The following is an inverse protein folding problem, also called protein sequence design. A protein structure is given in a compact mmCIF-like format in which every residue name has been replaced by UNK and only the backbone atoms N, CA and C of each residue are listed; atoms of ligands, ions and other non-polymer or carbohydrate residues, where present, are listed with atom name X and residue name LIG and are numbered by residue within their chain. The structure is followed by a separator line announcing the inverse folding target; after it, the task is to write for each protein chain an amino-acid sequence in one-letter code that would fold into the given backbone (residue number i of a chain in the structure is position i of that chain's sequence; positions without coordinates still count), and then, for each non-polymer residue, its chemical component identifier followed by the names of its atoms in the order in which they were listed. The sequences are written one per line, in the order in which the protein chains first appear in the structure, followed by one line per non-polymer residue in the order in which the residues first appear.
data_IF_175760337573
#
_entry.id   IF_175760337573
#
_cell.length_a   1.000
_cell.length_b   1.000
_cell.length_c   1.000
_cell.angle_alpha   90.00
_cell.angle_beta   90.00
_cell.angle_gamma   90.00
#
_symmetry.space_group_name_H-M   'P 1'
#
loop_
_entity.id
_entity.type
_entity.pdbx_description
1 polymer ?
#
# COMPACT_ATOMS: atom_id res chain seq x y z
N UNK A 1 0.10 1.63 41.96
CA UNK A 1 0.47 2.95 41.23
C UNK A 1 0.82 2.86 40.29
N UNK A 2 -0.05 2.33 39.30
CA UNK A 2 0.13 1.40 37.58
C UNK A 2 1.18 3.01 36.55
N UNK A 3 2.14 2.68 36.45
CA UNK A 3 2.44 3.78 35.87
C UNK A 3 2.21 3.38 33.95
N UNK A 4 1.31 4.29 34.28
CA UNK A 4 0.93 4.38 32.62
C UNK A 4 2.19 5.12 31.69
N UNK A 5 2.52 4.80 30.76
CA UNK A 5 3.66 5.00 29.84
C UNK A 5 2.92 5.54 28.28
N UNK A 6 2.77 6.90 28.47
CA UNK A 6 2.17 7.72 27.09
C UNK A 6 3.47 7.75 26.22
N UNK A 7 3.16 6.78 25.13
CA UNK A 7 4.17 7.00 23.93
C UNK A 7 3.18 7.76 22.94
N UNK A 8 4.16 8.35 22.19
CA UNK A 8 3.88 9.62 21.31
C UNK A 8 4.73 8.61 19.91
N UNK A 9 3.68 9.13 19.17
CA UNK A 9 3.95 8.69 17.88
C UNK A 9 4.21 9.88 17.05
N UNK A 10 5.51 10.36 16.19
CA UNK A 10 5.01 11.35 15.55
C UNK A 10 4.50 11.16 13.97
N UNK A 11 3.93 12.55 13.86
CA UNK A 11 3.52 13.11 12.50
C UNK A 11 4.05 12.79 11.89
N UNK A 12 5.18 12.98 11.36
CA UNK A 12 6.77 12.80 9.89
C UNK A 12 6.46 11.16 10.07
N UNK A 13 6.30 10.03 10.79
CA UNK A 13 6.44 8.82 11.21
C UNK A 13 4.89 8.45 10.47
N UNK A 14 3.85 8.88 11.11
CA UNK A 14 3.01 8.16 10.60
C UNK A 14 2.69 8.56 9.06
N UNK A 15 3.16 9.99 8.73
CA UNK A 15 3.07 10.54 7.27
C UNK A 15 4.13 9.18 6.04
N UNK A 16 4.95 8.96 6.84
CA UNK A 16 5.97 7.82 6.03
C UNK A 16 5.21 6.85 5.76
N UNK A 17 4.73 6.39 7.14
CA UNK A 17 3.94 5.22 6.79
C UNK A 17 3.02 4.74 5.95
N UNK A 18 1.82 6.23 6.01
CA UNK A 18 1.12 6.49 5.00
C UNK A 18 1.61 6.03 3.70
N UNK A 19 2.95 6.77 3.27
CA UNK A 19 3.05 6.07 2.02
C UNK A 19 3.47 5.37 1.54
N UNK A 20 4.05 4.64 2.26
CA UNK A 20 4.51 2.81 1.96
C UNK A 20 3.81 2.29 0.80
N UNK A 21 2.76 2.10 0.96
CA UNK A 21 2.13 1.12 0.72
C UNK A 21 1.74 1.63 -1.25
N UNK A 22 1.42 3.15 -1.03
CA UNK A 22 2.24 3.99 -2.57
C UNK A 22 2.86 3.66 -2.89
N UNK A 23 4.29 3.60 -2.13
CA UNK A 23 5.25 3.85 -3.20
C UNK A 23 5.83 1.95 -3.66
N UNK A 24 5.50 1.11 -2.57
CA UNK A 24 5.27 -0.22 -3.02
C UNK A 24 4.57 -0.57 -4.34
N UNK A 25 3.35 0.17 -4.64
CA UNK A 25 2.12 0.05 -5.65
C UNK A 25 3.40 0.36 -6.93
N UNK A 26 3.70 2.06 -6.67
CA UNK A 26 4.80 2.38 -8.03
C UNK A 26 5.71 1.61 -8.17
N UNK A 27 6.24 1.12 -7.52
CA UNK A 27 7.73 0.65 -7.62
C UNK A 27 7.43 -0.90 -8.07
N UNK A 28 6.48 -1.33 -7.62
CA UNK A 28 5.88 -3.10 -8.43
C UNK A 28 5.64 -2.60 -9.59
N UNK A 29 4.57 -1.78 -9.57
CA UNK A 29 4.10 -2.03 -11.31
C UNK A 29 4.69 -1.26 -12.57
N UNK A 30 6.23 -0.50 -12.05
CA UNK A 30 6.87 0.15 -12.99
C UNK A 30 8.30 -1.44 -13.32
N UNK A 31 8.07 -2.26 -12.28
CA UNK A 31 9.13 -4.14 -12.82
C UNK A 31 8.06 -4.81 -12.44
N UNK A 32 7.45 -5.60 -13.70
CA UNK A 32 6.63 -6.22 -13.78
C UNK A 32 7.15 -8.00 -12.81
N UNK A 33 8.55 -8.15 -13.69
CA UNK A 33 9.11 -9.38 -13.15
C UNK A 33 10.24 -9.39 -12.63
N UNK A 34 10.80 -9.63 -11.29
CA UNK A 34 10.20 -10.13 -10.07
C UNK A 34 9.28 -9.44 -9.07
N UNK A 35 9.58 -7.94 -9.25
CA UNK A 35 8.57 -7.40 -8.23
C UNK A 35 7.09 -6.58 -7.56
N UNK A 36 6.38 -7.47 -8.66
CA UNK A 36 4.96 -7.24 -8.84
C UNK A 36 4.67 -8.38 -7.74
N UNK A 37 5.19 -9.83 -7.93
CA UNK A 37 4.97 -10.94 -7.09
C UNK A 37 5.15 -10.64 -6.32
N UNK A 38 6.48 -10.21 -5.78
CA UNK A 38 7.12 -10.16 -4.47
C UNK A 38 6.42 -8.86 -3.84
N UNK A 39 5.85 -7.72 -4.64
CA UNK A 39 5.00 -6.87 -3.48
C UNK A 39 3.86 -7.50 -3.29
N UNK A 40 2.95 -8.19 -4.36
CA UNK A 40 1.72 -8.42 -3.83
C UNK A 40 1.66 -9.37 -2.33
N UNK A 41 2.77 -10.25 -2.10
CA UNK A 41 2.92 -10.94 -0.71
C UNK A 41 3.17 -9.70 0.63
N UNK A 42 4.01 -8.88 -0.28
CA UNK A 42 4.80 -7.68 1.21
C UNK A 42 3.30 -6.98 1.35
N UNK A 43 2.97 -6.47 0.37
CA UNK A 43 1.39 -5.90 0.37
C UNK A 43 0.89 -5.93 1.86
N UNK A 44 0.60 -7.72 1.57
CA UNK A 44 -0.45 -7.83 2.64
C UNK A 44 0.39 -7.70 3.94
N UNK A 45 1.37 -7.91 4.50
CA UNK A 45 1.86 -7.57 5.83
C UNK A 45 2.11 -6.36 5.60
N UNK A 46 2.29 -5.04 4.91
CA UNK A 46 2.64 -3.62 4.88
C UNK A 46 0.82 -3.56 5.72
N UNK A 47 0.05 -4.09 4.82
CA UNK A 47 -1.44 -4.26 5.58
C UNK A 47 -1.77 -4.35 6.87
N UNK A 48 -1.30 -5.02 7.41
CA UNK A 48 -1.65 -6.12 8.53
C UNK A 48 -0.89 -5.04 9.57
N UNK A 49 0.72 -4.83 9.53
CA UNK A 49 0.95 -3.78 10.24
C UNK A 49 0.24 -1.93 10.44
N UNK A 50 -0.59 -1.81 9.46
CA UNK A 50 -0.77 -0.37 9.44
C UNK A 50 -2.02 -0.36 9.27
N UNK A 51 -3.00 -1.33 9.32
CA UNK A 51 -4.42 -0.91 9.16
C UNK A 51 -5.07 -0.46 10.98
N UNK A 52 -4.29 -1.08 11.78
CA UNK A 52 -4.44 -0.41 12.74
C UNK A 52 -3.68 0.77 14.03
N UNK A 53 -3.01 1.26 12.90
CA UNK A 53 -1.81 2.18 13.25
C UNK A 53 -2.63 3.10 14.33
N UNK A 54 -2.18 3.82 15.65
CA UNK A 54 -2.49 4.82 16.30
C UNK A 54 -3.35 5.84 15.95
N UNK A 55 -2.56 6.20 14.25
CA UNK A 55 -3.36 6.90 13.50
C UNK A 55 -4.22 6.72 12.33
N UNK A 56 -5.14 6.86 13.26
CA UNK A 56 -6.56 6.48 11.65
C UNK A 56 -6.50 6.39 10.28
N UNK A 57 -5.33 7.72 10.04
CA UNK A 57 -5.05 8.10 8.83
C UNK A 57 -3.97 7.32 7.85
N UNK A 58 -3.48 6.93 8.99
CA UNK A 58 -2.79 5.86 8.42
C UNK A 58 -2.85 4.51 7.87
N UNK A 59 -4.11 3.76 8.71
CA UNK A 59 -4.51 2.89 7.73
C UNK A 59 -5.64 3.19 6.93
N UNK A 60 -6.51 4.04 7.05
CA UNK A 60 -7.35 4.60 5.62
C UNK A 60 -6.06 4.82 4.32
N UNK A 61 -5.23 5.39 4.12
CA UNK A 61 -4.31 5.32 3.30
C UNK A 61 -3.34 3.83 2.78
N UNK A 62 -3.40 3.05 4.11
CA UNK A 62 -3.08 1.84 3.73
C UNK A 62 -4.08 1.23 3.10
N UNK A 63 -5.31 1.32 3.12
CA UNK A 63 -6.58 0.81 3.04
C UNK A 63 -6.73 1.28 1.55
N UNK A 64 -6.66 2.36 1.02
CA UNK A 64 -6.89 3.12 -0.21
C UNK A 64 -5.78 2.01 -1.24
N UNK A 65 -4.60 2.69 -0.83
CA UNK A 65 -3.13 1.94 -1.55
C UNK A 65 -3.66 0.65 -1.77
N UNK A 66 -3.93 -0.21 -1.07
CA UNK A 66 -4.34 -1.52 -1.27
C UNK A 66 -5.68 -2.08 -2.09
N UNK A 67 -6.89 -1.33 -2.08
CA UNK A 67 -7.69 -1.18 -2.87
C UNK A 67 -7.35 -1.02 -4.52
N UNK A 68 -6.52 -0.13 -4.65
CA UNK A 68 -6.27 0.21 -5.92
C UNK A 68 -5.08 -0.94 -6.85
N UNK A 69 -4.38 -1.75 -5.84
CA UNK A 69 -3.58 -2.44 -6.45
C UNK A 69 -4.21 -4.20 -6.50
N UNK A 70 -5.11 -4.52 -5.43
CA UNK A 70 -5.76 -5.73 -5.84
C UNK A 70 -7.28 -5.24 -6.59
N UNK A 71 -7.41 -4.11 -6.57
CA UNK A 71 -8.42 -4.27 -7.80
C UNK A 71 -7.97 -4.25 -9.18
N UNK A 72 -6.69 -3.75 -9.44
CA UNK A 72 -5.69 -3.93 -10.80
C UNK A 72 -5.38 -5.38 -10.42
N UNK A 73 -4.61 -6.12 -9.57
CA UNK A 73 -4.52 -7.25 -9.75
C UNK A 73 -5.53 -8.05 -9.51
N UNK A 74 -6.55 -7.94 -9.28
CA UNK A 74 -7.87 -8.81 -9.74
C UNK A 74 -8.57 -8.55 -11.09
N UNK A 75 -8.49 -8.05 -11.79
CA UNK A 75 -8.76 -7.40 -13.22
C UNK A 75 -7.75 -7.82 -13.92
N UNK A 76 -6.58 -8.11 -13.49
CA UNK A 76 -5.44 -8.56 -14.59
C UNK A 76 -5.96 -9.79 -14.51
N UNK A 77 -5.80 -11.11 -13.39
CA UNK A 77 -5.93 -12.39 -13.66
C UNK A 77 -7.52 -12.50 -14.17
N UNK A 78 -8.57 -11.60 -14.33
CA UNK A 78 -9.99 -12.78 -14.97
C UNK A 78 -9.10 -12.17 -16.84
N UNK A 79 -8.74 -10.92 -17.40
CA UNK A 79 -8.10 -10.43 -18.61
C UNK A 79 -7.34 -11.61 -18.87
N UNK A 80 -6.00 -12.17 -18.05
CA UNK A 80 -5.12 -13.26 -18.50
C UNK A 80 -5.74 -14.42 -18.56
N UNK A 81 -7.10 -14.72 -17.72
CA UNK A 81 -7.84 -16.21 -17.67
C UNK A 81 -8.43 -16.30 -18.83
N UNK A 82 -9.11 -15.17 -19.87
CA UNK A 82 -9.86 -15.05 -20.48
C UNK A 82 -8.88 -14.54 -22.00
N UNK A 83 -7.99 -14.48 -22.35
CA UNK A 83 -6.91 -14.13 -22.77
C UNK A 83 -6.74 -14.77 -24.45
N UNK A 84 -6.86 -14.07 -25.58
CA UNK A 84 -6.33 -15.18 -26.86
C UNK A 84 -5.62 -15.44 -26.71
N UNK A 85 -4.78 -16.71 -27.24
CA UNK A 85 -3.29 -17.45 -27.42
C UNK A 85 -2.46 -16.24 -27.53
N UNK A 86 -2.69 -14.99 -28.69
CA UNK A 86 -1.86 -14.24 -29.47
C UNK A 86 -1.17 -13.59 -28.34
N UNK A 87 -2.24 -12.81 -27.01
CA UNK A 87 -1.70 -12.47 -25.72
C UNK A 87 -0.31 -12.66 -25.36
N UNK A 88 0.01 -13.86 -25.56
CA UNK A 88 0.78 -15.20 -24.85
C UNK A 88 2.20 -15.06 -25.91
N UNK A 89 2.06 -15.03 -27.49
CA UNK A 89 2.75 -15.52 -28.74
C UNK A 89 3.73 -14.17 -28.98
N UNK A 90 3.18 -13.08 -28.41
CA UNK A 90 4.14 -11.53 -28.79
C UNK A 90 4.45 -10.66 -27.37
N UNK A 91 5.34 -10.82 -26.97
CA UNK A 91 5.52 -9.86 -25.95
C UNK A 91 5.44 -8.69 -25.75
N UNK A 92 5.41 -7.83 -26.61
CA UNK A 92 4.67 -6.64 -26.89
C UNK A 92 3.36 -6.50 -26.15
N UNK A 93 2.48 -7.23 -26.52
CA UNK A 93 0.93 -6.99 -26.42
C UNK A 93 0.80 -7.18 -24.68
N UNK A 94 1.63 -8.24 -24.22
CA UNK A 94 1.61 -8.08 -22.54
C UNK A 94 2.18 -6.68 -21.92
N UNK A 95 3.44 -6.27 -22.55
CA UNK A 95 4.40 -5.26 -22.42
C UNK A 95 2.94 -3.67 -22.65
N UNK A 96 2.23 -4.13 -24.01
CA UNK A 96 1.10 -3.16 -23.70
C UNK A 96 -0.09 -3.10 -22.60
N UNK A 97 -0.20 -3.96 -22.37
CA UNK A 97 -1.10 -4.60 -21.06
C UNK A 97 -0.60 -4.05 -19.77
N UNK A 98 0.49 -4.12 -19.86
CA UNK A 98 1.13 -3.77 -18.61
C UNK A 98 1.60 -2.40 -18.62
N UNK A 99 1.30 -1.45 -19.44
CA UNK A 99 1.90 -0.04 -19.96
C UNK A 99 0.21 0.26 -19.31
N UNK A 100 -0.39 -0.14 -19.71
CA UNK A 100 -2.06 0.30 -19.23
C UNK A 100 -1.94 0.76 -17.87
N UNK A 101 -2.05 -0.78 -17.08
CA UNK A 101 -1.64 -1.12 -15.49
C UNK A 101 -0.92 0.04 -15.11
N UNK A 102 0.14 0.21 -16.03
CA UNK A 102 1.23 1.40 -15.01
C UNK A 102 0.37 2.66 -15.36
N UNK A 103 -0.36 2.80 -16.28
CA UNK A 103 -0.82 3.90 -16.92
C UNK A 103 -2.26 4.85 -15.85
N UNK A 104 -2.91 3.29 -14.89
CA UNK A 104 -3.91 3.82 -14.52
C UNK A 104 -3.24 3.55 -12.72
N UNK A 105 -2.49 3.19 -12.32
CA UNK A 105 -2.10 2.99 -11.17
C UNK A 105 -0.63 4.14 -10.38
N UNK A 106 -0.01 3.93 -11.24
CA UNK A 106 0.75 5.13 -11.14
C UNK A 106 0.39 5.98 -10.89
N UNK A 107 -0.77 6.91 -11.66
CA UNK A 107 -1.65 7.98 -11.12
C UNK A 107 -2.11 8.69 -10.12
N UNK A 108 -2.71 7.16 -10.32
CA UNK A 108 -3.46 6.90 -8.53
C UNK A 108 -2.89 6.84 -7.39
N UNK A 109 -1.61 6.36 -7.50
CA UNK A 109 -0.91 6.17 -6.19
C UNK A 109 -0.20 7.45 -6.31
N UNK A 110 0.43 8.53 -7.07
CA UNK A 110 0.98 9.60 -7.07
C UNK A 110 -0.05 10.47 -6.09
N UNK A 111 -1.14 10.43 -7.12
CA UNK A 111 -2.71 11.49 -6.69
C UNK A 111 -2.61 11.26 -4.92
N UNK A 112 -2.22 10.33 -4.58
CA UNK A 112 -2.67 10.00 -3.01
C UNK A 112 -1.49 10.21 -2.36
N UNK A 113 -0.13 9.93 -2.94
CA UNK A 113 0.98 10.86 -2.15
C UNK A 113 1.24 12.42 -2.03
N UNK A 114 0.23 13.19 -2.90
CA UNK A 114 0.06 14.32 -2.88
C UNK A 114 -0.70 14.87 -1.98
N UNK A 115 -1.87 14.02 -1.82
CA UNK A 115 -3.15 14.45 -0.66
C UNK A 115 -2.27 14.31 0.43
N UNK A 116 -1.79 12.94 0.93
CA UNK A 116 -1.20 12.55 2.04
C UNK A 116 0.32 14.01 2.82
N UNK A 117 0.76 14.30 1.50
CA UNK A 117 2.04 15.59 1.23
C UNK A 117 1.30 16.93 1.65
N UNK A 118 -0.05 17.23 1.68
CA UNK A 118 -0.62 18.44 1.69
C UNK A 118 -1.22 18.11 3.20
N UNK A 119 -1.63 17.08 3.99
CA UNK A 119 -2.48 16.79 4.47
C UNK A 119 -1.67 17.64 6.00
N UNK A 120 -2.65 18.09 7.25
CA UNK A 120 -2.22 18.71 8.45
C UNK A 120 -1.47 17.13 9.17
N UNK A 121 -0.56 16.69 9.33
CA UNK A 121 -0.34 15.37 10.46
C UNK A 121 -0.06 15.98 11.68
N UNK A 122 -0.32 15.20 12.60
CA UNK A 122 -0.24 15.86 14.13
C UNK A 122 0.51 14.39 14.46
N UNK A 123 0.87 15.22 15.79
CA UNK A 123 1.52 13.88 16.86
C UNK A 123 0.21 12.97 17.84
N UNK A 124 0.49 11.85 17.54
CA UNK A 124 -0.83 11.17 18.34
C UNK A 124 0.00 10.32 19.75
N UNK A 125 -0.37 10.93 20.78
CA UNK A 125 -0.38 10.36 21.70
C UNK A 125 -1.26 8.88 22.33
N UNK A 126 -0.53 8.00 22.60
CA UNK A 126 -1.23 6.21 22.96
C UNK A 126 -0.96 5.93 24.21
N UNK A 127 -2.17 5.69 25.07
CA UNK A 127 -1.54 4.90 25.63
C UNK A 127 -1.03 3.54 25.69
N UNK A 128 0.09 3.10 26.19
CA UNK A 128 0.91 1.69 26.03
C UNK A 128 0.24 0.85 27.12
N UNK A 129 -0.47 -0.27 26.92
CA UNK A 129 -1.12 -1.23 28.12
C UNK A 129 -0.08 -2.21 28.25
N UNK A 130 0.40 -2.62 27.12
CA UNK A 130 1.19 -3.76 26.84
C UNK A 130 2.01 -3.78 28.16
N UNK A 131 2.90 -2.96 28.98
CA UNK A 131 3.22 -3.66 30.65
C UNK A 131 2.54 -4.33 31.30
N UNK A 132 1.01 -4.40 31.27
CA UNK A 132 0.27 -4.63 32.27
C UNK A 132 -0.06 -5.89 32.29
N UNK A 133 -0.07 -6.51 31.36
CA UNK A 133 -0.92 -8.08 30.72
C UNK A 133 0.49 -8.86 30.86
N UNK A 134 1.60 -8.50 31.96
CA UNK A 134 3.03 -10.08 32.01
C UNK A 134 2.76 -9.84 33.30
N UNK A 135 1.86 -9.84 34.10
CA UNK A 135 1.76 -10.05 35.32
C UNK A 135 0.64 -11.04 35.61
#
# INVERSE_FOLDING_TARGET
MSLESTKTVSAEESKRNARMFHYGNILSIAIPFPLFIFWFGASMFIYALYRHHPNPRVGYYTQKGAYYFYSLAGFLVVILTFAPRVLFENISYALILWGLCALVLIPLSIKEIMLINREDWKDIDYKDNTRNNNR
#
